data_IF_325080491425
#
_entry.id   IF_325080491425
#
_cell.length_a   1.000
_cell.length_b   1.000
_cell.length_c   1.000
_cell.angle_alpha   90.00
_cell.angle_beta   90.00
_cell.angle_gamma   90.00
#
_symmetry.space_group_name_H-M   'P 1'
#
loop_
_entity.id
_entity.type
_entity.pdbx_description
1 polymer ?
#
# COMPACT_ATOMS: atom_id res chain seq x y z
N UNK A 1 -3.61 9.09 19.14
CA UNK A 1 -2.75 7.93 19.01
C UNK A 1 -3.07 6.99 17.70
N UNK A 2 -3.98 5.85 18.10
CA UNK A 2 -4.41 4.98 17.11
C UNK A 2 -5.65 5.60 16.32
N UNK A 3 -6.41 6.48 17.39
CA UNK A 3 -7.97 7.01 16.13
C UNK A 3 -7.24 7.99 15.11
N UNK A 4 -5.79 8.66 15.45
CA UNK A 4 -5.54 9.97 14.54
C UNK A 4 -5.13 9.03 13.02
N UNK A 5 -4.38 7.92 13.54
CA UNK A 5 -4.34 6.90 11.98
C UNK A 5 -5.43 6.62 11.52
N UNK A 6 -6.67 5.81 12.59
CA UNK A 6 -7.54 5.20 12.12
C UNK A 6 -8.86 6.19 11.26
N UNK A 7 -8.69 7.74 11.47
CA UNK A 7 -8.99 9.11 10.76
C UNK A 7 -8.11 9.46 9.64
N UNK A 8 -7.17 9.05 10.22
CA UNK A 8 -6.48 8.92 8.48
C UNK A 8 -7.04 8.16 7.50
N UNK A 9 -6.94 6.87 7.92
CA UNK A 9 -7.21 5.87 7.17
C UNK A 9 -8.81 5.47 6.50
N UNK A 10 -9.74 6.00 7.70
CA UNK A 10 -11.07 5.71 7.58
C UNK A 10 -11.95 7.05 6.76
N UNK A 11 -11.62 7.81 6.80
CA UNK A 11 -11.78 9.16 6.60
C UNK A 11 -10.72 10.09 5.37
N UNK A 12 -10.01 10.31 5.82
CA UNK A 12 -8.96 11.68 4.57
C UNK A 12 -8.53 10.79 3.24
N UNK A 13 -8.28 9.14 3.44
CA UNK A 13 -7.88 8.13 2.23
C UNK A 13 -9.49 8.30 1.41
N UNK A 14 -10.51 7.37 1.63
CA UNK A 14 -12.07 7.63 1.50
C UNK A 14 -11.97 9.08 0.75
N UNK A 15 -12.45 9.84 1.08
CA UNK A 15 -12.66 11.16 0.85
C UNK A 15 -11.45 11.51 -0.61
N UNK A 16 -10.43 11.58 -0.67
CA UNK A 16 -9.67 11.81 -1.90
C UNK A 16 -9.95 10.93 -2.63
N UNK A 17 -10.28 9.56 -2.61
CA UNK A 17 -10.59 8.46 -3.68
C UNK A 17 -11.94 8.53 -4.07
N UNK A 18 -12.52 9.12 -3.31
CA UNK A 18 -14.10 10.12 -3.96
C UNK A 18 -13.92 11.17 -4.44
N UNK A 19 -13.15 12.00 -4.43
CA UNK A 19 -12.71 13.06 -5.30
C UNK A 19 -11.98 12.40 -6.75
N UNK A 20 -10.83 11.53 -6.38
CA UNK A 20 -10.65 10.79 -7.67
C UNK A 20 -11.03 9.98 -8.56
N UNK A 21 -12.37 9.71 -7.79
CA UNK A 21 -13.51 8.87 -8.66
C UNK A 21 -14.17 10.06 -9.47
N UNK A 22 -14.64 11.06 -8.76
CA UNK A 22 -15.09 12.19 -9.84
C UNK A 22 -14.43 12.92 -10.67
N UNK A 23 -12.41 13.03 -10.87
CA UNK A 23 -12.06 13.47 -11.60
C UNK A 23 -12.48 12.43 -12.69
N UNK A 24 -11.97 11.26 -12.42
CA UNK A 24 -11.81 10.11 -13.47
C UNK A 24 -13.44 9.73 -14.07
N UNK A 25 -14.17 10.11 -13.64
CA UNK A 25 -15.76 10.07 -14.30
C UNK A 25 -15.85 11.13 -15.30
N UNK A 26 -14.93 12.43 -14.80
CA UNK A 26 -15.17 13.77 -15.68
C UNK A 26 -14.21 13.34 -16.80
N UNK A 27 -13.00 13.02 -16.53
CA UNK A 27 -12.01 12.97 -17.34
C UNK A 27 -12.64 11.53 -19.19
N UNK A 28 -13.04 10.83 -18.69
CA UNK A 28 -13.69 9.60 -19.23
C UNK A 28 -14.70 10.48 -19.92
N UNK A 29 -15.52 10.98 -19.44
CA UNK A 29 -16.83 11.35 -20.42
C UNK A 29 -15.97 12.97 -20.90
N UNK A 30 -14.74 13.32 -20.71
CA UNK A 30 -14.46 14.19 -21.96
C UNK A 30 -13.50 13.55 -23.30
N UNK A 31 -13.11 12.42 -22.84
CA UNK A 31 -12.61 11.48 -23.92
C UNK A 31 -13.41 11.19 -24.76
N UNK A 32 -14.07 10.62 -23.85
CA UNK A 32 -15.50 10.16 -24.59
C UNK A 32 -16.25 10.57 -25.97
N UNK A 33 -16.15 12.08 -25.26
CA UNK A 33 -16.26 13.75 -26.50
C UNK A 33 -15.23 13.78 -27.57
N UNK A 34 -14.00 13.49 -27.45
CA UNK A 34 -12.59 13.39 -27.56
C UNK A 34 -12.83 12.17 -29.01
N UNK A 35 -13.41 11.36 -28.46
CA UNK A 35 -13.40 9.60 -29.56
C UNK A 35 -15.04 10.48 -30.50
N UNK A 36 -15.78 10.82 -29.61
CA UNK A 36 -16.78 10.89 -31.13
C UNK A 36 -16.73 12.23 -32.20
N UNK A 37 -16.00 12.81 -31.84
CA UNK A 37 -15.89 13.92 -32.93
C UNK A 37 -14.67 13.53 -33.74
N UNK A 38 -13.75 12.72 -33.48
CA UNK A 38 -12.57 12.19 -34.02
C UNK A 38 -13.19 11.38 -35.03
N UNK A 39 -14.30 10.54 -34.40
CA UNK A 39 -14.64 8.99 -35.70
C UNK A 39 -15.91 10.04 -36.67
N UNK A 40 -16.56 11.66 -36.04
CA UNK A 40 -16.77 12.09 -36.65
C UNK A 40 -16.39 13.01 -38.16
N UNK A 41 -15.26 13.31 -37.69
CA UNK A 41 -14.00 13.92 -38.45
C UNK A 41 -13.72 12.78 -39.63
N UNK A 42 -13.15 11.40 -39.20
CA UNK A 42 -13.04 10.17 -39.97
C UNK A 42 -13.87 10.04 -40.99
N UNK A 43 -15.10 9.91 -40.88
CA UNK A 43 -16.28 9.76 -41.46
C UNK A 43 -16.58 11.16 -42.58
N UNK A 44 -16.10 11.85 -42.01
CA UNK A 44 -16.21 13.25 -43.18
C UNK A 44 -15.16 12.91 -43.88
N UNK A 45 -13.78 12.45 -43.52
CA UNK A 45 -12.75 12.10 -44.78
C UNK A 45 -12.82 11.21 -45.53
N UNK A 46 -13.43 9.70 -44.91
CA UNK A 46 -14.23 8.82 -45.99
C UNK A 46 -15.08 8.79 -46.86
N UNK A 47 -15.60 10.26 -46.59
CA UNK A 47 -17.37 10.27 -47.60
C UNK A 47 -16.50 11.46 -48.49
N UNK A 48 -15.60 12.55 -47.85
CA UNK A 48 -14.38 13.43 -48.74
C UNK A 48 -13.60 12.45 -50.01
N UNK A 49 -13.30 11.60 -49.96
CA UNK A 49 -12.58 10.29 -50.76
C UNK A 49 -13.95 9.63 -51.86
N UNK A 50 -14.40 9.66 -51.76
CA UNK A 50 -16.04 9.27 -52.49
C UNK A 50 -16.67 10.24 -53.28
N UNK A 51 -16.09 11.16 -53.27
CA UNK A 51 -16.83 12.59 -53.65
C UNK A 51 -18.48 12.56 -53.20
N UNK A 52 -18.88 11.66 -52.02
CA UNK A 52 -20.10 11.58 -51.78
C UNK A 52 -20.50 12.37 -50.22
N UNK A 53 -21.20 14.01 -50.50
CA UNK A 53 -21.11 14.42 -48.99
C UNK A 53 -22.75 13.71 -47.86
N UNK A 54 -22.25 13.21 -46.67
CA UNK A 54 -22.93 13.19 -45.87
C UNK A 54 -24.40 13.44 -45.51
N UNK A 55 -25.50 13.37 -45.56
CA UNK A 55 -26.84 13.96 -45.26
C UNK A 55 -26.48 14.69 -44.02
N UNK A 56 -25.34 14.49 -42.71
CA UNK A 56 -25.80 15.12 -41.41
C UNK A 56 -25.01 16.30 -42.11
N UNK A 57 -24.18 16.49 -42.99
CA UNK A 57 -23.40 17.98 -43.42
C UNK A 57 -24.17 18.27 -44.18
N UNK A 58 -25.02 18.55 -45.15
CA UNK A 58 -26.10 18.75 -46.25
C UNK A 58 -27.21 19.58 -45.22
N UNK A 59 -27.42 19.06 -43.93
CA UNK A 59 -28.51 19.07 -43.14
C UNK A 59 -28.09 20.37 -41.89
N UNK A 60 -26.76 20.75 -42.68
CA UNK A 60 -26.14 21.85 -41.86
C UNK A 60 -25.34 21.83 -40.52
N UNK A 61 -24.88 19.98 -40.28
CA UNK A 61 -23.69 19.34 -39.47
C UNK A 61 -24.19 19.78 -38.50
N UNK A 62 -25.63 20.10 -37.88
CA UNK A 62 -25.99 20.40 -36.14
C UNK A 62 -25.61 19.39 -35.23
N UNK A 63 -25.24 18.24 -35.29
CA UNK A 63 -24.69 17.22 -34.87
C UNK A 63 -23.42 17.05 -33.95
N UNK A 64 -22.49 18.03 -34.93
CA UNK A 64 -21.21 17.92 -35.15
C UNK A 64 -20.48 19.50 -33.76
N UNK A 65 -21.34 20.17 -34.06
CA UNK A 65 -21.76 21.63 -33.50
C UNK A 65 -22.33 21.00 -32.34
N UNK A 66 -22.83 20.44 -32.02
CA UNK A 66 -23.59 20.09 -30.77
C UNK A 66 -22.28 19.17 -29.88
N UNK A 67 -21.70 18.39 -30.44
CA UNK A 67 -20.46 17.19 -29.30
C UNK A 67 -19.58 18.11 -29.55
N UNK A 68 -18.99 19.38 -30.47
CA UNK A 68 -17.91 20.18 -29.88
C UNK A 68 -18.21 21.39 -29.26
N UNK A 69 -19.10 21.66 -28.81
CA UNK A 69 -19.82 22.37 -27.20
C UNK A 69 -19.78 21.48 -26.08
N UNK A 70 -20.30 20.39 -26.46
CA UNK A 70 -20.26 19.60 -25.48
C UNK A 70 -18.78 18.88 -24.28
N UNK A 71 -17.98 18.82 -25.99
CA UNK A 71 -16.95 18.61 -25.76
C UNK A 71 -15.59 19.73 -24.89
N UNK A 72 -16.30 20.94 -25.16
CA UNK A 72 -15.61 21.86 -24.43
C UNK A 72 -16.13 22.08 -23.25
N UNK A 73 -17.75 22.19 -22.80
CA UNK A 73 -18.17 21.99 -21.81
C UNK A 73 -17.22 20.84 -20.60
N UNK A 74 -17.39 19.65 -21.32
CA UNK A 74 -16.35 18.54 -20.52
C UNK A 74 -15.25 19.34 -19.89
N UNK A 75 -13.88 19.54 -21.03
CA UNK A 75 -12.82 19.94 -20.74
C UNK A 75 -12.86 20.85 -20.02
N UNK A 76 -13.54 21.82 -19.63
CA UNK A 76 -13.57 22.96 -18.87
C UNK A 76 -13.68 22.30 -17.39
N UNK A 77 -14.79 21.25 -17.04
CA UNK A 77 -15.13 20.14 -16.03
C UNK A 77 -13.81 19.17 -15.67
N UNK A 78 -13.21 19.05 -16.48
CA UNK A 78 -12.22 18.18 -16.31
C UNK A 78 -10.62 18.44 -16.00
N UNK A 79 -10.80 19.99 -16.29
CA UNK A 79 -9.39 20.66 -16.03
C UNK A 79 -9.34 21.15 -14.61
N UNK A 80 -10.48 21.59 -14.32
CA UNK A 80 -10.86 21.98 -12.81
C UNK A 80 -11.09 21.23 -11.86
N UNK A 81 -11.45 19.89 -12.00
CA UNK A 81 -11.45 18.96 -11.37
C UNK A 81 -9.97 18.24 -11.01
N UNK A 82 -9.00 18.48 -12.03
CA UNK A 82 -7.35 17.87 -12.12
C UNK A 82 -7.04 18.73 -11.73
N UNK A 83 -6.86 20.20 -11.21
CA UNK A 83 -6.08 21.07 -9.98
C UNK A 83 -6.72 20.66 -8.98
N UNK A 84 -8.20 20.58 -8.62
CA UNK A 84 -8.48 20.35 -7.21
C UNK A 84 -7.53 18.47 -6.74
N UNK A 85 -7.69 17.72 -7.58
CA UNK A 85 -6.89 16.40 -7.00
C UNK A 85 -5.62 16.74 -6.76
N UNK A 86 -4.82 17.24 -7.81
CA UNK A 86 -3.91 17.36 -7.22
C UNK A 86 -3.40 17.84 -6.23
N UNK A 87 -4.07 19.43 -5.77
CA UNK A 87 -3.64 19.85 -4.35
C UNK A 87 -4.22 18.97 -3.67
N UNK A 88 -5.68 18.17 -3.42
CA UNK A 88 -5.43 16.86 -2.42
C UNK A 88 -4.86 15.76 -2.33
N UNK A 89 -4.37 15.47 -3.33
CA UNK A 89 -3.18 14.20 -3.55
C UNK A 89 -1.57 15.16 -2.49
N UNK A 90 -1.74 16.23 -2.48
CA UNK A 90 -0.37 16.96 -2.21
C UNK A 90 -0.54 17.04 -0.37
N UNK A 91 -1.74 17.64 -0.51
CA UNK A 91 -1.95 17.69 1.06
C UNK A 91 -2.36 16.27 1.72
N UNK A 92 -2.56 15.38 1.09
CA UNK A 92 -2.68 14.04 2.15
C UNK A 92 -1.03 13.50 1.97
N UNK A 93 -0.65 13.79 0.96
CA UNK A 93 1.18 13.00 0.65
C UNK A 93 1.71 13.84 2.37
N UNK A 94 1.40 15.30 2.09
CA UNK A 94 1.92 15.74 3.31
C UNK A 94 1.72 15.88 4.95
N UNK A 95 0.06 15.18 4.85
CA UNK A 95 -0.13 14.84 6.06
C UNK A 95 0.21 13.80 6.11
N UNK A 96 0.48 12.19 5.80
CA UNK A 96 0.50 10.90 5.65
C UNK A 96 2.08 11.08 6.45
N UNK A 97 2.87 11.86 5.58
CA UNK A 97 4.38 11.62 6.57
C UNK A 97 4.78 12.20 7.83
N UNK A 98 3.40 13.60 8.01
CA UNK A 98 3.68 13.64 9.44
C UNK A 98 2.88 13.19 10.29
N UNK A 99 1.65 12.21 10.30
CA UNK A 99 1.48 11.97 11.03
C UNK A 99 2.30 10.49 11.19
N UNK A 100 2.86 9.53 10.37
CA UNK A 100 3.53 8.50 10.35
C UNK A 100 4.74 9.13 11.29
N UNK A 101 5.78 9.87 10.84
CA UNK A 101 6.66 10.35 11.27
C UNK A 101 6.60 10.29 13.59
N UNK A 102 5.17 11.30 13.13
CA UNK A 102 4.81 11.67 15.04
C UNK A 102 4.83 10.36 15.62
N UNK A 103 3.59 9.46 15.12
CA UNK A 103 3.40 8.28 15.54
C UNK A 103 4.44 7.23 15.69
N UNK A 104 5.94 7.53 14.92
CA UNK A 104 6.91 6.93 14.85
C UNK A 104 7.55 7.42 16.20
N UNK A 105 7.98 8.35 16.54
CA UNK A 105 8.71 9.01 17.24
C UNK A 105 8.15 8.90 18.95
N UNK A 106 6.49 9.08 18.53
CA UNK A 106 6.33 8.34 19.89
C UNK A 106 6.68 6.99 20.22
N UNK A 107 5.92 6.24 19.54
CA UNK A 107 6.02 4.61 19.90
C UNK A 107 7.74 4.45 20.26
N UNK A 108 8.85 4.96 19.83
CA UNK A 108 9.90 4.26 20.21
C UNK A 108 10.26 4.98 21.60
N UNK A 109 9.54 6.38 21.84
CA UNK A 109 9.65 6.74 23.27
C UNK A 109 8.65 6.80 24.46
N UNK A 110 8.13 6.01 24.17
CA UNK A 110 7.08 5.10 24.86
C UNK A 110 7.83 3.93 25.41
N UNK A 111 8.29 3.24 23.95
CA UNK A 111 8.91 2.13 24.59
C UNK A 111 10.23 2.31 24.91
N UNK A 112 11.51 3.38 24.83
CA UNK A 112 11.98 3.70 26.15
C UNK A 112 12.28 3.97 27.67
N UNK A 113 10.73 4.34 27.48
CA UNK A 113 10.27 4.72 28.92
C UNK A 113 10.13 3.65 29.72
N UNK A 114 9.37 2.45 28.55
CA UNK A 114 8.53 1.39 29.69
C UNK A 114 10.19 0.49 30.06
N UNK A 115 11.25 0.20 28.90
CA UNK A 115 12.45 -0.15 29.17
C UNK A 115 13.13 0.06 30.03
N UNK A 116 13.15 1.31 30.35
CA UNK A 116 13.67 2.17 31.74
C UNK A 116 13.23 1.55 33.12
N UNK A 117 11.67 2.04 32.65
CA UNK A 117 11.14 0.83 33.96
C UNK A 117 11.17 0.12 34.24
N UNK A 118 10.98 -1.54 33.08
CA UNK A 118 11.38 -2.41 33.26
C UNK A 118 12.56 -2.59 33.95
N UNK A 119 13.29 -2.12 33.48
CA UNK A 119 14.97 -2.47 33.79
C UNK A 119 15.23 -1.51 35.19
N UNK A 120 14.21 -0.66 35.58
CA UNK A 120 14.68 0.26 36.92
C UNK A 120 14.12 -1.14 37.99
N UNK A 121 12.81 -1.58 37.80
CA UNK A 121 12.52 -2.96 38.77
C UNK A 121 13.29 -3.64 38.85
N UNK A 122 13.32 -4.56 37.64
CA UNK A 122 14.39 -5.87 38.14
C UNK A 122 15.58 -5.41 37.98
N UNK A 123 16.62 -4.29 38.22
CA UNK A 123 17.47 -3.69 38.87
C UNK A 123 17.66 -3.99 41.08
N UNK A 124 16.08 -3.55 41.14
CA UNK A 124 15.54 -3.51 42.60
C UNK A 124 14.79 -4.85 43.13
N UNK A 125 15.06 -5.59 42.42
CA UNK A 125 14.58 -7.34 42.54
C UNK A 125 15.56 -7.76 42.45
N UNK A 126 16.27 -8.18 43.90
CA UNK A 126 17.82 -8.65 43.68
C UNK A 126 17.49 -10.13 43.68
N UNK A 127 17.59 -10.12 42.21
CA UNK A 127 17.19 -11.83 41.67
C UNK A 127 18.74 -12.02 41.21
N UNK A 128 19.54 -12.32 42.29
CA UNK A 128 21.03 -12.85 42.23
C UNK A 128 20.83 -14.37 41.75
N UNK A 129 21.87 -15.11 41.11
CA UNK A 129 22.15 -15.18 39.49
C UNK A 129 21.45 -16.27 39.29
N UNK A 130 20.62 -15.77 38.06
CA UNK A 130 19.97 -16.61 37.06
C UNK A 130 20.95 -17.38 37.30
N UNK A 131 21.52 -18.89 37.46
CA UNK A 131 22.47 -20.01 37.00
C UNK A 131 21.93 -20.48 35.42
N UNK A 132 21.91 -20.13 34.44
CA UNK A 132 21.61 -21.15 33.64
C UNK A 132 22.97 -21.81 33.23
N UNK A 133 22.27 -23.32 33.96
CA UNK A 133 23.63 -24.03 33.92
C UNK A 133 23.16 -25.11 32.15
N UNK A 134 24.44 -24.62 31.72
CA UNK A 134 24.50 -24.93 30.10
C UNK A 134 25.02 -26.38 30.28
N UNK A 135 24.57 -27.09 30.68
CA UNK A 135 25.00 -28.79 30.88
C UNK A 135 25.44 -28.99 29.79
N UNK A 136 27.16 -28.36 29.60
CA UNK A 136 27.89 -29.38 28.68
C UNK A 136 28.10 -30.55 29.56
N UNK A 137 27.56 -31.34 29.15
CA UNK A 137 27.98 -32.96 29.44
C UNK A 137 29.35 -33.03 28.78
N UNK A 138 30.45 -33.32 29.57
CA UNK A 138 31.81 -33.54 29.16
C UNK A 138 31.79 -35.27 27.67
N UNK A 139 32.17 -35.55 26.96
CA UNK A 139 31.88 -37.15 26.87
C UNK A 139 32.48 -37.86 27.65
N UNK A 140 31.70 -38.78 28.25
CA UNK A 140 32.33 -39.61 29.10
C UNK A 140 33.52 -40.75 28.12
N UNK A 141 34.60 -40.88 28.77
CA UNK A 141 35.23 -41.62 27.55
C UNK A 141 34.84 -43.32 28.13
N UNK A 142 35.20 -44.01 26.57
CA UNK A 142 34.50 -45.65 27.10
C UNK A 142 35.32 -46.62 27.86
N UNK A 143 34.80 -47.36 28.95
CA UNK A 143 35.27 -48.09 29.95
C UNK A 143 36.11 -48.91 28.74
N UNK A 144 37.16 -48.75 29.62
CA UNK A 144 38.45 -50.42 28.93
C UNK A 144 37.99 -51.42 29.76
N UNK A 145 37.28 -52.31 28.89
CA UNK A 145 37.22 -53.61 29.53
C UNK A 145 38.83 -54.30 30.02
N UNK A 146 39.01 -54.59 30.67
CA UNK A 146 40.69 -55.31 30.71
C UNK A 146 40.27 -57.14 30.89
N UNK A 147 40.24 -57.53 29.64
CA UNK A 147 40.23 -59.14 29.97
C UNK A 147 41.44 -59.65 31.09
N UNK A 148 41.50 -60.78 31.55
CA UNK A 148 42.05 -61.56 32.00
C UNK A 148 41.53 -62.70 32.96
N UNK A 149 42.04 -63.65 31.83
CA UNK A 149 41.38 -65.17 31.92
C UNK A 149 42.12 -66.33 32.89
N UNK A 150 40.95 -67.10 33.51
CA UNK A 150 41.15 -68.43 33.64
C UNK A 150 40.96 -68.63 35.15
N UNK A 151 40.50 -70.17 35.71
CA UNK A 151 40.07 -70.84 34.66
C UNK A 151 40.36 -72.43 35.62
N UNK A 152 39.28 -72.96 35.58
CA UNK A 152 39.50 -74.62 36.36
C UNK A 152 38.32 -74.64 37.29
N UNK A 153 37.44 -75.13 38.22
CA UNK A 153 36.97 -76.89 37.48
C UNK A 153 36.74 -77.35 38.54
N UNK A 154 35.48 -78.18 38.41
CA UNK A 154 35.10 -79.47 39.53
C UNK A 154 34.64 -79.26 40.67
N UNK A 155 33.65 -79.77 40.93
CA UNK A 155 32.91 -81.44 40.96
C UNK A 155 31.51 -81.12 41.12
N UNK A 156 31.06 -81.96 40.83
CA UNK A 156 29.70 -82.69 41.13
C UNK A 156 28.81 -83.12 41.76
N UNK A 157 27.74 -83.92 42.35
CA UNK A 157 26.98 -84.69 43.28
C UNK A 157 25.86 -84.11 43.63
#
# INVERSE_FOLDING_TARGET
MLKDLYTYLQKAVPDTKLTLKKYSDSKFEFLAYCLKVKEMDDEEYEAATFVQPLGRVLAGNYEYRMFLRCRHAAKLRFVKLRSDVLVKLQLLDNKRVQDVAFQLERLVGGMYVYNRQCYNVLKQAAVFPIEVQLSIHPPTPPAIEGEGEGGGGDEGG
#
